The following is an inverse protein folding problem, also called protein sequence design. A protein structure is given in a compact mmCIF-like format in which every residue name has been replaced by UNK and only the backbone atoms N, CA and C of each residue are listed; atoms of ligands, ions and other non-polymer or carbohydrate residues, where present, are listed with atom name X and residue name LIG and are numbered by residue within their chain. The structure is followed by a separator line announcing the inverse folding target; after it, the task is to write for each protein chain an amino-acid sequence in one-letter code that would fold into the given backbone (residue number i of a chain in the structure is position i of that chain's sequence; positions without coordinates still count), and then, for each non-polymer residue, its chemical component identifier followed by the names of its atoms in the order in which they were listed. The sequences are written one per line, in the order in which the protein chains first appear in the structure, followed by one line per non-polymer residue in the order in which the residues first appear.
data_IF_022418108853
#
_entry.id   IF_022418108853
#
_cell.length_a   1.000
_cell.length_b   1.000
_cell.length_c   1.000
_cell.angle_alpha   90.00
_cell.angle_beta   90.00
_cell.angle_gamma   90.00
#
_symmetry.space_group_name_H-M   'P 1'
#
loop_
_entity.id
_entity.type
_entity.pdbx_description
1 polymer ?
#
# COMPACT_ATOMS: atom_id res chain seq x y z
N UNK A 1 -27.74 -29.34 1.36
CA UNK A 1 -28.31 -28.17 0.38
C UNK A 1 -29.01 -27.04 1.31
N UNK A 2 -28.18 -25.60 0.49
CA UNK A 2 -28.59 -24.19 1.14
C UNK A 2 -30.05 -23.84 0.70
N UNK A 3 -30.23 -23.68 2.44
CA UNK A 3 -31.41 -22.79 2.73
C UNK A 3 -31.79 -22.06 2.07
N UNK A 4 -33.09 -21.31 0.80
CA UNK A 4 -33.35 -20.30 0.14
C UNK A 4 -34.42 -19.85 0.91
N UNK A 5 -34.82 -18.50 0.84
CA UNK A 5 -35.58 -17.37 1.13
C UNK A 5 -36.68 -18.16 0.47
N UNK A 6 -37.04 -18.71 -0.16
CA UNK A 6 -38.85 -19.32 -0.20
C UNK A 6 -38.95 -20.38 0.96
N UNK A 7 -37.65 -21.41 1.53
CA UNK A 7 -38.15 -22.14 2.31
C UNK A 7 -38.37 -21.22 4.00
N UNK A 8 -38.01 -20.22 3.49
CA UNK A 8 -38.16 -19.47 4.94
C UNK A 8 -39.29 -18.84 4.80
N UNK A 9 -39.84 -18.05 3.41
CA UNK A 9 -41.09 -17.35 3.68
C UNK A 9 -42.09 -18.29 3.54
N UNK A 10 -42.08 -19.63 3.33
CA UNK A 10 -42.94 -20.91 3.44
C UNK A 10 -42.82 -21.26 5.04
N UNK A 11 -42.12 -21.11 5.65
CA UNK A 11 -41.99 -22.51 7.33
C UNK A 11 -42.62 -20.75 7.86
N UNK A 12 -42.57 -19.76 7.63
CA UNK A 12 -42.63 -18.46 8.50
C UNK A 12 -43.89 -18.39 7.91
N UNK A 13 -44.45 -18.65 7.39
CA UNK A 13 -45.62 -18.49 6.81
C UNK A 13 -45.75 -16.52 6.22
N UNK A 14 -45.22 -16.53 5.16
CA UNK A 14 -45.20 -15.19 4.76
C UNK A 14 -44.90 -15.39 3.30
N UNK A 15 -45.00 -13.53 2.80
CA UNK A 15 -43.99 -13.34 1.56
C UNK A 15 -42.75 -13.66 1.53
N UNK A 16 -42.02 -13.79 -0.30
CA UNK A 16 -40.34 -13.79 0.07
C UNK A 16 -39.53 -12.07 0.62
N UNK A 17 -40.96 -11.32 0.21
CA UNK A 17 -40.64 -9.75 0.35
C UNK A 17 -40.92 -9.44 1.86
N UNK A 18 -41.51 -10.04 2.97
CA UNK A 18 -41.89 -10.18 4.06
C UNK A 18 -40.65 -10.38 4.60
N UNK A 19 -39.88 -11.90 4.16
CA UNK A 19 -38.80 -11.85 4.45
C UNK A 19 -37.38 -11.28 4.57
N UNK A 20 -37.66 -10.74 2.66
CA UNK A 20 -36.53 -9.83 3.15
C UNK A 20 -36.09 -8.39 3.59
N UNK A 21 -37.58 -8.08 4.35
CA UNK A 21 -37.76 -6.72 5.09
C UNK A 21 -36.92 -6.88 6.27
N UNK A 22 -37.36 -8.53 6.87
CA UNK A 22 -37.24 -7.92 8.35
C UNK A 22 -35.16 -8.66 8.71
N UNK A 23 -35.06 -9.45 7.35
CA UNK A 23 -33.57 -9.34 7.26
C UNK A 23 -32.68 -8.35 7.18
N UNK A 24 -33.29 -7.49 6.43
CA UNK A 24 -32.14 -5.74 6.09
C UNK A 24 -33.24 -4.71 7.01
N UNK A 25 -33.48 -5.52 7.96
CA UNK A 25 -34.34 -4.30 9.10
C UNK A 25 -34.52 -3.35 8.59
N UNK A 26 -35.79 -3.37 7.93
CA UNK A 26 -36.56 -2.19 7.03
C UNK A 26 -37.83 -1.99 7.82
N UNK A 27 -38.59 -1.15 7.94
CA UNK A 27 -40.09 -0.57 8.57
C UNK A 27 -41.14 -1.49 7.96
N UNK A 28 -42.37 -1.49 8.01
CA UNK A 28 -43.50 -2.00 7.33
C UNK A 28 -43.30 -3.49 7.97
N UNK A 29 -43.16 -4.25 8.99
CA UNK A 29 -42.89 -5.49 9.79
C UNK A 29 -43.83 -5.72 11.12
N UNK A 30 -44.86 -6.06 11.27
CA UNK A 30 -44.95 -5.67 12.67
C UNK A 30 -44.36 -6.74 13.55
N UNK A 31 -43.91 -6.04 14.71
CA UNK A 31 -42.96 -7.11 15.70
C UNK A 31 -43.06 -8.50 16.12
N UNK A 32 -44.67 -8.70 16.18
CA UNK A 32 -44.67 -10.47 16.14
C UNK A 32 -44.73 -11.20 14.71
N UNK A 33 -44.63 -10.17 13.47
CA UNK A 33 -43.89 -11.05 12.46
C UNK A 33 -42.49 -11.13 12.49
N UNK A 34 -41.52 -9.89 12.25
CA UNK A 34 -40.39 -9.97 12.69
C UNK A 34 -39.90 -10.76 13.98
N UNK A 35 -40.40 -11.33 14.68
CA UNK A 35 -40.00 -12.08 16.09
C UNK A 35 -40.09 -13.81 15.16
N UNK A 36 -41.05 -13.98 14.55
CA UNK A 36 -41.15 -15.46 13.78
C UNK A 36 -40.55 -15.73 13.14
N UNK A 37 -40.13 -14.41 11.90
CA UNK A 37 -39.11 -14.56 10.48
C UNK A 37 -37.99 -14.84 10.96
N UNK A 38 -37.33 -14.18 12.31
CA UNK A 38 -35.93 -14.35 12.97
C UNK A 38 -35.36 -15.52 13.83
N UNK A 39 -36.75 -15.96 14.08
CA UNK A 39 -36.91 -17.66 14.19
C UNK A 39 -36.52 -18.70 13.49
N UNK A 40 -37.15 -18.31 12.68
CA UNK A 40 -36.88 -19.16 11.47
C UNK A 40 -36.50 -19.25 10.67
N UNK A 41 -35.56 -18.23 10.53
CA UNK A 41 -33.65 -17.81 9.80
C UNK A 41 -33.51 -18.90 10.73
N UNK A 42 -32.71 -18.51 12.14
CA UNK A 42 -32.22 -19.03 12.79
C UNK A 42 -32.73 -20.60 13.13
N UNK A 43 -33.68 -21.13 12.92
CA UNK A 43 -34.11 -22.66 12.72
C UNK A 43 -33.59 -23.37 12.19
N UNK A 44 -33.40 -22.61 10.38
CA UNK A 44 -32.96 -23.12 9.32
C UNK A 44 -31.87 -22.68 8.77
N UNK A 45 -31.05 -21.79 9.75
CA UNK A 45 -29.33 -21.50 9.43
C UNK A 45 -29.41 -20.68 8.29
N UNK A 46 -30.29 -20.66 7.85
CA UNK A 46 -30.94 -19.25 6.29
C UNK A 46 -29.52 -18.13 6.77
N UNK A 47 -28.74 -18.18 5.68
CA UNK A 47 -27.97 -16.88 5.64
C UNK A 47 -28.00 -16.66 4.12
N UNK A 48 -28.60 -15.46 3.69
CA UNK A 48 -28.78 -15.06 2.07
C UNK A 48 -27.22 -15.22 1.45
N UNK A 49 -27.53 -15.73 0.27
CA UNK A 49 -26.29 -15.50 -0.45
C UNK A 49 -26.71 -14.30 -0.81
N UNK A 50 -25.22 -13.64 -0.71
CA UNK A 50 -24.59 -12.46 -0.99
C UNK A 50 -24.92 -12.11 -2.54
N UNK A 51 -24.84 -12.93 -3.98
CA UNK A 51 -25.50 -13.15 -4.92
C UNK A 51 -26.82 -13.04 -4.74
N UNK A 52 -27.58 -13.25 -4.26
CA UNK A 52 -28.70 -13.31 -4.44
C UNK A 52 -29.05 -11.36 -4.02
N UNK A 53 -28.57 -10.72 -3.03
CA UNK A 53 -29.03 -9.76 -2.01
C UNK A 53 -27.92 -8.75 -3.54
N UNK A 54 -27.62 -8.73 -4.00
CA UNK A 54 -26.85 -8.19 -5.36
C UNK A 54 -27.31 -8.12 -6.72
N UNK A 55 -28.36 -9.09 -6.57
CA UNK A 55 -29.57 -8.93 -8.18
C UNK A 55 -29.97 -7.55 -7.73
N UNK A 56 -30.89 -6.95 -6.82
CA UNK A 56 -31.32 -5.94 -6.76
C UNK A 56 -30.84 -4.94 -6.71
N UNK A 57 -29.32 -4.91 -6.52
CA UNK A 57 -28.83 -2.94 -6.52
C UNK A 57 -27.19 -3.17 -7.55
N UNK A 58 -27.43 -4.46 -8.56
CA UNK A 58 -26.35 -4.65 -9.08
C UNK A 58 -24.87 -4.67 -8.70
N UNK A 59 -24.93 -4.83 -6.99
CA UNK A 59 -23.77 -4.82 -6.75
C UNK A 59 -23.16 -5.96 -5.63
N UNK A 60 -22.03 -6.31 -5.60
CA UNK A 60 -21.78 -7.34 -4.89
C UNK A 60 -21.15 -6.83 -3.56
N UNK A 61 -21.15 -5.70 -3.11
CA UNK A 61 -20.98 -5.37 -1.76
C UNK A 61 -19.18 -6.36 -1.41
N UNK A 62 -18.11 -6.11 -2.10
CA UNK A 62 -16.83 -6.38 -2.60
C UNK A 62 -16.44 -5.45 -3.42
N UNK A 63 -14.75 -5.23 -2.59
CA UNK A 63 -14.01 -4.65 -3.31
C UNK A 63 -12.53 -5.37 -3.26
N UNK A 64 -11.79 -5.42 -4.61
CA UNK A 64 -10.62 -5.67 -5.15
C UNK A 64 -9.33 -5.02 -4.53
N UNK A 65 -8.28 -6.19 -3.98
CA UNK A 65 -7.10 -5.00 -3.71
C UNK A 65 -6.25 -6.01 -4.19
N UNK A 66 -4.89 -5.72 -5.11
CA UNK A 66 -3.87 -6.12 -5.66
C UNK A 66 -2.82 -5.57 -5.13
N UNK A 67 -2.15 -6.48 -4.17
CA UNK A 67 -0.76 -6.31 -3.58
C UNK A 67 0.28 -7.08 -4.04
N UNK A 68 1.68 -6.39 -3.69
CA UNK A 68 2.91 -7.18 -4.34
C UNK A 68 2.81 -8.19 -2.99
N UNK A 69 3.12 -8.19 -2.15
CA UNK A 69 3.17 -9.32 -1.06
C UNK A 69 2.24 -8.90 -0.20
N UNK A 70 2.11 -9.98 1.04
CA UNK A 70 1.14 -9.45 2.38
C UNK A 70 2.79 -9.86 3.54
N UNK A 71 4.02 -9.98 3.23
CA UNK A 71 5.31 -9.86 3.75
C UNK A 71 5.55 -8.89 4.66
N UNK A 72 5.49 -8.19 5.90
CA UNK A 72 5.72 -7.36 6.63
C UNK A 72 4.49 -6.47 6.66
N UNK A 73 4.64 -5.50 7.25
CA UNK A 73 4.19 -4.38 7.84
C UNK A 73 3.37 -3.56 6.82
N UNK A 74 4.84 -3.37 5.91
CA UNK A 74 3.79 -1.97 4.91
C UNK A 74 2.44 -2.48 4.48
N UNK A 75 2.80 -3.38 3.67
CA UNK A 75 1.26 -3.30 2.88
C UNK A 75 0.12 -3.48 3.71
N UNK A 76 0.36 -4.19 5.34
CA UNK A 76 -0.19 -4.57 6.00
C UNK A 76 -1.31 -3.23 6.88
N UNK A 77 -0.52 -2.23 6.88
CA UNK A 77 -1.31 -1.10 7.46
C UNK A 77 -1.93 -0.25 6.04
N UNK A 78 -1.49 -0.54 5.04
CA UNK A 78 -2.40 -0.37 3.65
C UNK A 78 -3.95 -1.01 3.87
N UNK A 79 -4.03 -2.44 3.92
CA UNK A 79 -5.15 -3.36 4.08
C UNK A 79 -6.18 -2.43 5.12
N UNK A 80 -5.25 -2.36 6.27
CA UNK A 80 -6.28 -2.07 7.55
C UNK A 80 -6.71 -0.84 7.19
N UNK A 81 -6.13 -0.03 6.50
CA UNK A 81 -7.04 1.25 6.52
C UNK A 81 -8.21 1.08 5.90
N UNK A 82 -7.88 0.44 4.00
CA UNK A 82 -8.65 -0.27 3.35
C UNK A 82 -9.78 -0.66 3.63
N UNK A 83 -9.70 -1.98 4.40
CA UNK A 83 -10.43 -2.65 5.56
C UNK A 83 -11.74 -1.60 6.29
N UNK A 84 -11.07 -1.02 7.11
CA UNK A 84 -11.86 -0.08 8.11
C UNK A 84 -12.91 0.92 7.40
N UNK A 85 -12.30 1.09 6.14
CA UNK A 85 -13.31 2.39 5.17
C UNK A 85 -14.18 1.36 4.49
N UNK A 86 -13.66 0.15 4.50
CA UNK A 86 -15.02 -0.80 3.41
C UNK A 86 -16.30 -1.43 4.15
N UNK A 87 -15.79 -1.95 5.81
CA UNK A 87 -16.50 -2.43 6.69
C UNK A 87 -17.62 -1.36 7.27
N UNK A 88 -16.99 -0.15 7.10
CA UNK A 88 -17.94 1.09 7.80
C UNK A 88 -19.21 1.26 6.64
N UNK A 89 -18.63 1.42 5.33
CA UNK A 89 -19.39 1.14 4.26
C UNK A 89 -20.36 -0.22 3.66
N UNK A 90 -20.21 -1.30 4.78
CA UNK A 90 -20.73 -3.06 4.23
C UNK A 90 -20.07 -3.57 3.26
N UNK A 91 -19.12 -2.84 2.72
CA UNK A 91 -17.83 -4.05 2.26
C UNK A 91 -17.06 -4.35 2.64
N UNK A 92 -16.83 -6.12 1.70
CA UNK A 92 -15.61 -7.07 2.09
C UNK A 92 -14.66 -6.27 1.21
N UNK A 93 -13.24 -7.19 1.40
CA UNK A 93 -12.21 -6.97 0.89
C UNK A 93 -11.69 -8.21 0.40
N UNK A 94 -11.60 -8.07 -0.92
CA UNK A 94 -10.91 -9.47 -1.23
C UNK A 94 -9.39 -8.92 -1.80
N UNK A 95 -8.49 -9.79 -1.73
CA UNK A 95 -6.82 -9.67 -1.27
C UNK A 95 -6.28 -10.28 -2.78
N UNK A 96 -5.31 -10.06 -3.21
CA UNK A 96 -5.33 -10.72 -4.38
C UNK A 96 -3.81 -10.26 -4.44
N UNK A 97 -2.29 -11.43 -3.85
CA UNK A 97 -1.18 -11.27 -3.69
C UNK A 97 -0.16 -11.35 -5.48
N UNK A 98 0.51 -10.50 -5.67
CA UNK A 98 1.26 -10.60 -7.18
C UNK A 98 2.72 -10.72 -7.58
N UNK A 99 3.15 -11.03 -6.21
CA UNK A 99 4.54 -11.08 -5.84
C UNK A 99 5.76 -10.22 -6.81
N UNK A 100 5.29 -8.96 -7.68
CA UNK A 100 5.59 -8.04 -8.64
C UNK A 100 5.60 -9.10 -9.52
N UNK A 101 5.00 -9.67 -9.94
CA UNK A 101 5.08 -10.70 -11.26
C UNK A 101 3.90 -10.21 -11.63
N UNK A 102 3.95 -9.36 -13.15
CA UNK A 102 3.02 -8.67 -14.20
C UNK A 102 1.86 -9.83 -14.47
N UNK A 103 1.99 -11.17 -14.78
CA UNK A 103 1.34 -12.00 -15.14
C UNK A 103 0.23 -12.35 -13.84
N UNK A 104 1.28 -12.34 -12.80
CA UNK A 104 0.11 -12.98 -11.32
C UNK A 104 -0.52 -12.00 -11.33
N UNK A 105 -0.39 -9.94 -11.45
CA UNK A 105 -1.18 -9.25 -11.33
C UNK A 105 -1.99 -9.07 -12.17
N UNK A 106 -2.34 -9.77 -13.29
CA UNK A 106 -3.47 -10.10 -14.39
C UNK A 106 -4.24 -10.84 -13.82
N UNK A 107 -3.65 -12.45 -13.62
CA UNK A 107 -4.69 -13.13 -12.93
C UNK A 107 -5.39 -13.13 -11.67
N UNK A 108 -4.96 -11.94 -10.69
CA UNK A 108 -5.71 -11.42 -9.96
C UNK A 108 -6.62 -10.12 -9.87
N UNK A 109 -6.57 -9.88 -11.06
CA UNK A 109 -7.51 -8.26 -11.91
C UNK A 109 -8.91 -9.46 -12.41
N UNK A 110 -8.07 -10.19 -13.35
CA UNK A 110 -9.39 -11.31 -13.86
C UNK A 110 -10.33 -12.29 -13.02
N UNK A 111 -9.38 -12.72 -11.66
CA UNK A 111 -9.74 -13.39 -10.54
C UNK A 111 -10.91 -12.22 -9.96
N UNK A 112 -10.60 -11.00 -9.81
CA UNK A 112 -11.62 -9.94 -9.65
C UNK A 112 -12.72 -9.68 -10.43
N UNK A 113 -13.00 -9.62 -11.62
CA UNK A 113 -13.71 -9.48 -12.77
C UNK A 113 -14.67 -11.11 -12.92
N UNK A 114 -14.15 -12.23 -12.64
CA UNK A 114 -14.93 -13.35 -12.48
C UNK A 114 -15.62 -13.28 -10.91
N UNK A 115 -15.02 -12.78 -9.91
CA UNK A 115 -15.84 -12.63 -8.81
C UNK A 115 -16.57 -11.49 -8.46
N UNK A 116 -16.58 -10.46 -9.80
CA UNK A 116 -17.99 -9.87 -9.78
C UNK A 116 -17.34 -8.60 -8.77
N UNK A 117 -16.16 -7.90 -8.31
CA UNK A 117 -16.25 -6.50 -7.50
C UNK A 117 -16.24 -5.45 -7.81
N UNK A 118 -17.46 -4.90 -7.02
CA UNK A 118 -18.03 -3.57 -7.58
C UNK A 118 -16.63 -2.50 -7.87
N UNK A 119 -15.21 -2.92 -7.62
CA UNK A 119 -14.08 -1.89 -8.03
C UNK A 119 -12.75 -2.68 -7.45
N UNK A 120 -11.58 -2.36 -7.73
CA UNK A 120 -10.73 -2.40 -7.30
C UNK A 120 -9.20 -1.12 -7.08
N UNK A 121 -8.45 -1.79 -5.90
CA UNK A 121 -7.57 -1.02 -5.76
C UNK A 121 -6.45 -1.48 -5.98
N UNK A 122 -5.31 -0.96 -6.87
CA UNK A 122 -3.99 -2.00 -7.86
C UNK A 122 -3.34 -0.91 -7.46
N UNK A 123 -1.93 -1.74 -6.24
CA UNK A 123 -0.71 -1.09 -6.16
C UNK A 123 0.10 -2.15 -6.69
N UNK A 124 0.41 -1.43 -8.03
CA UNK A 124 1.08 -2.18 -8.75
C UNK A 124 2.56 -1.86 -8.60
N UNK A 125 3.32 -2.68 -9.29
CA UNK A 125 4.78 -2.74 -9.90
C UNK A 125 5.14 -2.37 -10.54
N UNK A 126 4.50 -2.81 -11.90
CA UNK A 126 4.63 -2.71 -13.52
C UNK A 126 4.32 -1.72 -13.95
N UNK A 127 4.81 -1.55 -15.16
CA UNK A 127 4.55 -0.42 -16.23
C UNK A 127 3.92 -0.99 -17.49
N UNK A 128 2.82 -2.19 -16.82
CA UNK A 128 1.91 -1.97 -18.29
C UNK A 128 0.62 -1.25 -17.73
N UNK A 129 0.70 0.23 -19.02
CA UNK A 129 -0.34 0.59 -18.33
C UNK A 129 -1.43 0.64 -19.76
N UNK A 130 -1.30 -0.63 -20.39
CA UNK A 130 -1.75 -1.29 -21.63
C UNK A 130 -3.14 -1.79 -20.83
N UNK A 131 -2.51 -2.49 -20.44
CA UNK A 131 -4.00 -3.47 -19.14
C UNK A 131 -4.73 -2.75 -18.29
N UNK A 132 -4.15 -1.60 -17.79
CA UNK A 132 -5.04 -0.66 -16.34
C UNK A 132 -5.84 0.14 -17.67
N UNK A 133 -5.46 0.69 -18.58
CA UNK A 133 -6.06 1.35 -19.57
C UNK A 133 -7.26 0.26 -20.17
N UNK A 134 -7.28 -0.65 -20.29
CA UNK A 134 -8.17 -2.06 -20.94
C UNK A 134 -9.49 -2.13 -19.90
N UNK A 135 -8.77 -1.94 -18.59
CA UNK A 135 -10.01 -2.04 -17.17
C UNK A 135 -10.85 -0.52 -17.45
N UNK A 136 -9.78 0.00 -17.72
CA UNK A 136 -10.53 1.54 -17.54
C UNK A 136 -11.75 1.83 -19.02
N UNK A 137 -11.13 1.61 -19.73
CA UNK A 137 -12.47 1.23 -20.87
C UNK A 137 -13.45 0.34 -20.60
N UNK A 138 -13.11 -0.53 -20.41
CA UNK A 138 -14.21 -1.23 -19.95
C UNK A 138 -15.01 -1.36 -18.81
N UNK A 139 -15.20 -0.23 -18.69
CA UNK A 139 -15.36 0.36 -16.86
C UNK A 139 -15.32 0.20 -16.01
N UNK A 140 -15.02 -0.50 -15.38
CA UNK A 140 -14.01 -1.10 -13.92
C UNK A 140 -13.76 0.35 -13.04
N UNK A 141 -14.04 0.35 -11.64
CA UNK A 141 -14.16 1.15 -10.93
C UNK A 141 -12.57 1.09 -10.44
N UNK A 142 -11.12 1.63 -10.95
CA UNK A 142 -10.32 1.61 -10.35
C UNK A 142 -9.54 2.70 -9.59
N UNK A 143 -8.81 2.22 -9.05
CA UNK A 143 -7.79 3.52 -7.90
C UNK A 143 -6.75 2.83 -8.02
N UNK A 144 -5.63 3.43 -8.34
CA UNK A 144 -4.02 3.29 -8.61
C UNK A 144 -3.62 3.78 -6.87
N UNK A 145 -2.59 3.20 -6.35
CA UNK A 145 -2.25 3.04 -5.10
C UNK A 145 -0.63 2.98 -5.30
N UNK A 146 0.32 3.95 -4.67
CA UNK A 146 1.33 3.83 -4.62
C UNK A 146 2.21 3.89 -6.40
N UNK A 147 1.57 4.51 -7.35
CA UNK A 147 2.32 4.51 -8.96
C UNK A 147 1.62 5.64 -9.59
N UNK A 148 2.32 6.10 -10.56
CA UNK A 148 1.94 7.38 -11.49
C UNK A 148 1.27 6.86 -12.50
N UNK A 149 -0.17 7.59 -12.88
CA UNK A 149 -0.99 7.35 -13.53
C UNK A 149 -0.58 7.28 -15.05
N UNK A 150 0.47 8.02 -15.19
CA UNK A 150 1.49 8.04 -16.75
C UNK A 150 -0.03 8.48 -18.28
N UNK A 151 -1.07 9.52 -17.59
CA UNK A 151 -1.70 9.71 -19.00
C UNK A 151 -3.15 8.67 -18.73
N UNK A 152 -3.52 7.90 -18.04
CA UNK A 152 -4.27 6.84 -17.71
C UNK A 152 -5.52 8.03 -16.63
N UNK A 153 -6.59 7.80 -17.28
CA UNK A 153 -7.49 8.33 -16.42
C UNK A 153 -8.51 8.33 -15.69
N UNK A 154 -7.27 7.97 -14.46
CA UNK A 154 -7.43 6.93 -13.21
C UNK A 154 -7.10 7.54 -11.84
N UNK A 155 -8.30 7.35 -11.19
CA UNK A 155 -7.88 8.15 -9.07
C UNK A 155 -6.68 7.35 -8.78
N UNK A 156 -6.15 7.98 -8.61
CA UNK A 156 -4.65 7.58 -7.56
C UNK A 156 -4.16 8.17 -6.52
N UNK A 157 -3.71 7.43 -5.56
CA UNK A 157 -3.15 8.00 -4.04
C UNK A 157 -1.35 7.50 -4.02
N UNK A 158 -0.67 8.56 -3.83
CA UNK A 158 0.77 8.69 -3.36
C UNK A 158 1.00 8.88 -2.42
N UNK A 159 2.68 8.81 -1.78
CA UNK A 159 3.15 9.67 -0.75
C UNK A 159 3.81 10.19 -1.97
N UNK A 160 4.44 11.81 -0.78
CA UNK A 160 5.87 12.55 -1.68
C UNK A 160 6.96 11.86 -1.85
N UNK A 161 7.10 11.04 -2.41
CA UNK A 161 8.34 10.07 -2.06
C UNK A 161 9.88 10.87 -2.60
N UNK A 162 9.53 12.18 -3.61
CA UNK A 162 10.78 12.90 -4.11
C UNK A 162 10.75 13.97 -3.08
N UNK A 163 9.43 14.44 -2.04
CA UNK A 163 10.02 15.10 -1.16
C UNK A 163 10.49 14.18 0.55
N UNK A 164 10.29 12.94 0.20
CA UNK A 164 10.75 12.21 1.51
C UNK A 164 12.34 11.57 1.02
N UNK A 165 12.69 11.47 0.01
CA UNK A 165 14.13 11.26 -0.57
C UNK A 165 14.83 12.29 -0.39
N UNK A 166 14.37 13.81 -0.82
CA UNK A 166 15.18 14.92 -0.36
C UNK A 166 14.96 15.19 0.81
N UNK A 167 14.05 15.22 1.63
CA UNK A 167 14.08 15.45 2.86
C UNK A 167 15.65 14.23 4.28
N UNK A 168 15.47 13.12 3.54
CA UNK A 168 16.09 12.39 4.37
C UNK A 168 17.41 12.62 3.72
N UNK A 169 18.02 12.93 2.72
CA UNK A 169 18.76 13.74 2.38
C UNK A 169 19.13 14.99 2.79
N UNK A 170 18.56 15.61 2.77
CA UNK A 170 19.20 16.74 3.29
C UNK A 170 19.26 16.94 4.76
N UNK A 171 18.66 16.29 5.79
CA UNK A 171 18.84 15.76 6.75
C UNK A 171 20.14 15.41 7.10
N UNK A 172 20.72 14.54 6.69
CA UNK A 172 22.51 14.13 6.50
C UNK A 172 23.37 14.46 6.31
N UNK A 173 22.74 15.70 4.85
CA UNK A 173 23.76 17.08 4.59
C UNK A 173 23.49 18.07 5.96
N UNK A 174 22.36 18.52 6.53
CA UNK A 174 22.61 19.38 7.73
C UNK A 174 23.22 18.83 8.67
N UNK A 175 23.61 16.98 8.69
CA UNK A 175 24.19 16.76 9.86
C UNK A 175 26.17 16.68 9.41
N UNK A 176 26.18 17.54 8.36
CA UNK A 176 27.79 17.90 7.85
C UNK A 176 28.18 16.88 7.09
N UNK A 177 27.68 15.73 6.58
CA UNK A 177 27.82 14.36 5.89
C UNK A 177 28.01 15.14 4.62
N UNK A 178 28.90 15.13 3.50
CA UNK A 178 28.81 15.39 2.20
C UNK A 178 29.26 14.02 1.03
N UNK A 179 29.82 12.66 1.61
CA UNK A 179 30.07 11.12 1.15
C UNK A 179 28.57 10.49 1.34
N UNK A 180 28.02 11.19 0.99
CA UNK A 180 26.80 10.00 1.11
C UNK A 180 25.99 9.52 0.23
N UNK A 181 25.59 7.82 0.34
CA UNK A 181 25.96 6.76 0.00
C UNK A 181 24.39 6.07 -0.17
N UNK A 182 23.91 6.03 -1.40
CA UNK A 182 22.59 5.81 -1.81
C UNK A 182 22.31 3.91 -2.24
N UNK A 183 21.27 3.39 -0.97
CA UNK A 183 20.60 2.11 -1.75
C UNK A 183 19.52 2.18 -2.31
N UNK A 184 19.49 2.49 -3.65
CA UNK A 184 18.27 2.11 -4.61
C UNK A 184 17.40 0.89 -4.24
N UNK A 185 15.75 1.88 -4.31
CA UNK A 185 15.08 0.23 -4.59
C UNK A 185 15.03 -0.43 -5.84
N UNK A 186 14.14 -1.04 -6.45
CA UNK A 186 13.73 -1.54 -8.21
C UNK A 186 14.00 -0.14 -9.07
N UNK A 187 14.80 0.21 -9.72
CA UNK A 187 14.68 1.47 -10.58
C UNK A 187 13.92 1.37 -11.71
N UNK A 188 12.75 0.35 -11.87
CA UNK A 188 11.60 0.50 -12.59
C UNK A 188 10.17 0.63 -12.21
N UNK A 189 10.43 1.23 -10.81
CA UNK A 189 9.51 1.41 -10.10
C UNK A 189 9.65 2.97 -9.87
N UNK A 190 8.10 3.40 -9.71
CA UNK A 190 8.32 4.91 -9.53
C UNK A 190 8.50 5.51 -8.21
N UNK A 191 8.37 4.81 -7.25
CA UNK A 191 8.48 5.44 -5.74
C UNK A 191 9.96 5.33 -6.03
N UNK A 192 11.12 4.43 -6.39
CA UNK A 192 12.24 4.28 -6.59
C UNK A 192 12.73 5.69 -7.51
N UNK A 193 12.39 5.75 -8.24
CA UNK A 193 13.10 6.73 -9.13
C UNK A 193 12.77 7.96 -8.35
N UNK A 194 11.75 8.16 -8.11
CA UNK A 194 11.15 9.62 -7.11
C UNK A 194 11.77 10.06 -5.54
N UNK A 195 12.20 9.17 -5.12
CA UNK A 195 13.33 9.08 -3.71
C UNK A 195 14.34 9.28 -4.64
N UNK A 196 15.12 8.39 -5.56
CA UNK A 196 16.37 8.53 -6.03
C UNK A 196 16.70 10.09 -6.69
N UNK A 197 15.22 10.59 -7.51
CA UNK A 197 15.10 12.15 -7.51
C UNK A 197 15.73 13.02 -6.76
N UNK A 198 14.50 12.40 -5.20
CA UNK A 198 14.97 13.41 -4.47
C UNK A 198 16.28 13.79 -3.29
N UNK A 199 17.31 12.68 -3.73
CA UNK A 199 19.05 12.26 -3.06
C UNK A 199 19.33 13.40 -4.02
N UNK A 200 19.16 12.99 -5.41
CA UNK A 200 20.09 13.64 -6.79
C UNK A 200 19.71 15.32 -6.56
N UNK A 201 18.33 15.56 -6.23
CA UNK A 201 18.18 17.04 -5.86
C UNK A 201 18.95 18.10 -4.55
N UNK A 202 18.91 17.24 -3.75
CA UNK A 202 19.31 17.81 -2.42
C UNK A 202 21.22 17.71 -2.35
N UNK A 203 21.70 16.86 -2.88
CA UNK A 203 23.12 16.95 -3.36
C UNK A 203 23.21 18.16 -4.24
N UNK A 204 22.73 18.02 -5.14
CA UNK A 204 22.73 18.76 -6.66
C UNK A 204 22.38 20.93 -5.57
N UNK A 205 21.75 20.69 -4.55
CA UNK A 205 21.70 21.61 -3.99
C UNK A 205 22.88 22.49 -2.92
N UNK A 206 23.10 21.25 -2.67
CA UNK A 206 24.60 21.64 -2.23
C UNK A 206 26.25 22.16 -2.84
N UNK A 207 25.50 21.86 -3.91
CA UNK A 207 26.60 21.76 -4.88
C UNK A 207 27.61 20.06 -5.22
N UNK A 208 27.11 19.26 -4.21
CA UNK A 208 27.69 18.38 -4.52
C UNK A 208 27.37 17.23 -5.66
N UNK A 209 28.66 16.81 -6.11
CA UNK A 209 28.78 15.56 -7.23
C UNK A 209 28.15 14.54 -6.83
N UNK A 210 27.67 13.53 -7.43
CA UNK A 210 27.47 12.04 -7.32
C UNK A 210 28.08 11.38 -8.29
N UNK A 211 28.87 10.57 -7.51
CA UNK A 211 29.92 9.71 -7.41
C UNK A 211 29.22 8.51 -7.79
N UNK A 212 29.09 7.96 -9.14
CA UNK A 212 28.40 6.44 -9.83
C UNK A 212 28.41 5.27 -8.38
N UNK A 213 29.34 5.02 -8.14
CA UNK A 213 29.48 4.03 -7.00
C UNK A 213 29.41 4.41 -5.41
N UNK A 214 28.51 5.61 -5.82
CA UNK A 214 27.70 6.24 -4.30
C UNK A 214 26.45 5.71 -4.46
N UNK A 215 25.73 4.98 -5.67
CA UNK A 215 24.50 4.67 -6.15
C UNK A 215 24.78 3.04 -6.48
N UNK A 216 23.91 2.46 -4.78
CA UNK A 216 23.87 0.88 -4.79
C UNK A 216 22.56 0.50 -5.39
N UNK A 217 22.37 -0.52 -6.24
CA UNK A 217 21.32 -1.08 -6.05
C UNK A 217 21.12 -2.15 -5.53
N UNK A 218 19.23 -2.36 -4.87
CA UNK A 218 18.91 -2.67 -4.50
C UNK A 218 17.67 -3.28 -4.41
N UNK A 219 16.83 -3.79 -3.90
CA UNK A 219 15.51 -4.74 -4.19
C UNK A 219 14.20 -4.66 -2.44
N UNK A 220 14.65 -3.50 -2.40
CA UNK A 220 13.95 -3.42 -0.67
C UNK A 220 13.96 -4.56 0.49
N UNK A 221 15.05 -5.49 0.36
CA UNK A 221 14.94 -6.64 1.25
C UNK A 221 16.28 -6.34 1.88
N UNK A 222 15.92 -6.96 3.14
CA UNK A 222 17.22 -6.72 3.62
C UNK A 222 18.57 -7.20 3.12
N UNK A 223 17.92 -9.02 2.67
CA UNK A 223 19.75 -9.06 1.90
C UNK A 223 20.18 -8.44 1.03
N UNK A 224 19.59 -7.41 -0.03
CA UNK A 224 20.18 -6.75 -0.97
C UNK A 224 20.78 -5.52 -0.20
N UNK A 225 19.97 -4.84 0.78
CA UNK A 225 21.13 -3.97 1.46
C UNK A 225 22.08 -4.54 2.02
N UNK A 226 22.30 -5.99 2.80
CA UNK A 226 23.54 -6.07 3.35
C UNK A 226 24.71 -6.64 2.21
N UNK A 227 24.00 -6.80 0.95
CA UNK A 227 24.82 -7.69 -0.28
C UNK A 227 25.63 -6.50 -0.55
N UNK A 228 24.77 -5.80 -1.51
CA UNK A 228 25.22 -4.04 -1.37
C UNK A 228 26.25 -3.59 -0.93
N UNK A 229 25.96 -3.25 0.45
CA UNK A 229 26.64 -2.57 1.21
C UNK A 229 28.46 -3.39 1.34
N UNK A 230 27.95 -4.83 2.09
CA UNK A 230 29.28 -5.79 1.89
C UNK A 230 30.40 -5.60 0.44
N UNK A 231 29.67 -5.84 -0.43
CA UNK A 231 30.23 -5.67 -1.90
C UNK A 231 31.09 -4.18 -1.72
N UNK A 232 30.40 -3.32 -1.78
CA UNK A 232 31.01 -1.90 -1.67
C UNK A 232 32.07 -1.91 -1.31
N UNK A 233 32.35 -2.16 0.19
CA UNK A 233 33.10 -2.08 1.18
C UNK A 233 34.45 -3.06 0.76
N UNK A 234 34.28 -4.24 -0.06
CA UNK A 234 34.81 -4.97 -0.50
C UNK A 234 35.75 -4.36 -1.40
N UNK A 235 35.45 -3.87 -2.22
CA UNK A 235 35.64 -3.28 -3.71
C UNK A 235 36.73 -1.83 -3.45
N UNK A 236 36.04 -0.74 -2.52
CA UNK A 236 36.33 0.47 -2.13
C UNK A 236 36.98 0.84 -0.62
N UNK A 237 36.66 0.39 -0.13
CA UNK A 237 36.62 0.41 1.89
C UNK A 237 35.54 1.16 2.14
N UNK A 238 35.90 2.11 3.45
CA UNK A 238 35.27 2.96 3.94
C UNK A 238 35.56 4.28 3.06
N UNK A 239 34.65 4.89 2.04
CA UNK A 239 35.14 6.36 1.43
C UNK A 239 33.96 7.37 1.76
N UNK A 240 32.87 6.50 2.58
CA UNK A 240 31.44 7.80 2.66
C UNK A 240 31.55 7.78 4.04
N UNK A 241 30.44 8.50 4.70
CA UNK A 241 30.37 8.78 5.96
C UNK A 241 28.94 8.39 6.40
N UNK A 242 28.05 8.70 5.51
CA UNK A 242 26.37 8.58 5.29
C UNK A 242 25.71 7.17 4.56
N UNK A 243 24.59 6.66 4.99
CA UNK A 243 23.96 6.20 4.05
C UNK A 243 22.54 6.64 4.14
N UNK A 244 21.63 6.70 2.31
CA UNK A 244 20.28 6.74 2.83
C UNK A 244 19.84 5.39 2.16
N UNK A 245 19.40 4.78 3.11
CA UNK A 245 18.52 3.55 2.47
C UNK A 245 16.90 3.79 1.79
N UNK A 246 16.67 3.38 0.23
CA UNK A 246 15.18 3.93 0.07
C UNK A 246 14.40 3.03 0.76
N UNK A 247 14.43 2.61 1.87
CA UNK A 247 13.38 1.69 2.29
C UNK A 247 14.36 1.10 3.93
N UNK A 248 13.82 0.85 4.90
CA UNK A 248 14.09 0.39 6.54
C UNK A 248 14.45 -0.94 5.92
N UNK A 249 14.06 -2.15 5.09
CA UNK A 249 14.56 -3.13 5.40
C UNK A 249 16.19 -3.07 4.99
N UNK A 250 16.21 -2.77 3.90
CA UNK A 250 17.86 -2.31 3.49
C UNK A 250 18.53 -1.83 4.41
N UNK A 251 18.03 -0.34 4.85
CA UNK A 251 19.15 0.40 6.52
C UNK A 251 19.23 -1.16 6.92
N UNK A 252 18.20 -1.89 7.54
CA UNK A 252 18.83 -2.99 7.93
C UNK A 252 19.62 -4.01 7.50
N UNK A 253 19.31 -4.40 6.77
CA UNK A 253 20.72 -5.46 5.97
C UNK A 253 22.42 -3.91 5.70
N UNK A 254 22.17 -2.99 5.34
CA UNK A 254 23.01 -2.01 5.58
C UNK A 254 23.95 -2.22 6.77
N UNK A 255 22.88 -1.85 7.61
CA UNK A 255 23.51 -1.69 9.12
C UNK A 255 24.48 -3.52 9.61
N UNK A 256 23.88 -4.31 9.58
CA UNK A 256 24.00 -5.18 9.77
C UNK A 256 25.78 -5.75 8.98
N UNK A 257 25.80 -5.23 7.58
CA UNK A 257 26.81 -5.46 6.52
C UNK A 257 28.19 -4.60 7.46
N UNK A 258 27.71 -3.60 7.85
CA UNK A 258 29.06 -2.66 8.41
C UNK A 258 29.20 -3.05 9.70
N UNK A 259 28.48 -3.82 10.45
CA UNK A 259 28.36 -4.66 11.60
C UNK A 259 29.46 -5.41 11.78
N UNK A 260 29.45 -6.56 10.89
CA UNK A 260 30.25 -7.35 10.11
C UNK A 260 31.58 -7.28 10.15
N UNK A 261 31.55 -5.78 9.32
CA UNK A 261 33.25 -5.40 9.49
C UNK A 261 33.84 -4.59 10.30
N UNK A 262 33.11 -4.87 11.65
CA UNK A 262 33.44 -3.79 12.54
C UNK A 262 33.02 -2.32 12.52
N UNK A 263 32.36 -1.59 11.47
CA UNK A 263 31.98 -0.39 11.46
C UNK A 263 30.79 0.22 12.68
N UNK A 264 31.25 0.91 13.15
CA UNK A 264 30.15 1.52 14.25
C UNK A 264 29.11 1.95 13.30
N UNK A 265 27.66 1.99 13.55
CA UNK A 265 26.61 3.36 13.43
C UNK A 265 26.20 3.29 14.95
N UNK A 266 25.68 4.51 15.33
CA UNK A 266 25.98 5.66 13.85
C UNK A 266 27.39 6.40 13.88
N UNK A 267 28.89 5.95 15.10
CA UNK A 267 29.70 6.48 14.99
C UNK A 267 30.80 6.38 13.80
N UNK A 268 30.76 6.30 12.86
CA UNK A 268 31.92 5.78 11.91
C UNK A 268 30.34 6.33 10.95
N UNK A 269 29.25 5.71 10.48
CA UNK A 269 28.88 5.51 9.62
C UNK A 269 26.99 5.93 9.79
N UNK A 270 26.59 7.19 9.58
CA UNK A 270 25.06 7.70 10.00
C UNK A 270 24.21 6.97 8.80
N UNK A 271 23.18 6.84 9.13
CA UNK A 271 21.68 5.89 8.79
C UNK A 271 20.90 6.22 8.66
N UNK A 272 20.10 6.74 7.26
CA UNK A 272 18.67 6.96 7.55
C UNK A 272 18.07 5.94 6.18
N UNK A 273 16.82 5.80 6.90
CA UNK A 273 15.99 4.97 6.36
C UNK A 273 14.81 5.33 5.47
N UNK A 274 13.68 5.06 5.35
CA UNK A 274 12.10 5.34 4.70
C UNK A 274 11.49 4.15 4.84
N UNK A 275 10.03 4.19 5.24
CA UNK A 275 9.00 3.36 5.75
C UNK A 275 8.74 3.96 7.15
N UNK A 276 9.36 4.05 8.20
CA UNK A 276 8.96 3.83 9.11
C UNK A 276 8.35 2.58 9.60
N UNK A 277 9.28 1.54 9.35
CA UNK A 277 8.88 -0.01 9.06
C UNK A 277 8.49 -0.24 11.27
N UNK A 278 8.00 -0.92 10.93
CA UNK A 278 7.37 -1.70 12.40
C UNK A 278 8.69 -1.87 13.43
N UNK A 279 9.67 -2.74 12.58
CA UNK A 279 11.44 -2.97 13.24
C UNK A 279 12.00 -1.72 13.17
N UNK A 280 11.67 -0.57 12.91
CA UNK A 280 12.46 0.50 12.79
C UNK A 280 12.86 0.76 14.08
N UNK A 281 12.15 1.26 15.45
CA UNK A 281 12.66 1.43 16.63
C UNK A 281 13.16 0.74 17.46
N UNK A 282 13.01 -0.41 16.94
CA UNK A 282 13.54 -1.54 17.64
C UNK A 282 14.68 -2.35 17.63
N UNK A 283 15.55 -1.90 15.87
CA UNK A 283 16.80 -2.27 15.91
C UNK A 283 17.54 -0.99 16.34
N UNK A 284 19.30 -1.78 16.43
CA UNK A 284 20.20 -1.07 17.57
C UNK A 284 21.23 -0.74 15.85
N UNK A 285 21.19 0.80 16.17
CA UNK A 285 20.76 1.46 17.08
C UNK A 285 19.23 1.82 16.51
N UNK A 286 18.01 2.48 17.19
CA UNK A 286 16.86 3.09 16.34
C UNK A 286 16.88 3.95 14.85
N UNK A 287 16.32 3.20 14.15
CA UNK A 287 16.85 4.13 12.83
C UNK A 287 15.84 5.31 12.61
N UNK A 288 16.25 6.43 12.16
CA UNK A 288 16.09 7.68 11.82
C UNK A 288 16.03 7.17 10.35
N UNK A 289 13.96 7.45 9.81
CA UNK A 289 13.91 7.48 8.61
C UNK A 289 12.07 8.36 8.16
N UNK A 290 11.98 8.26 7.08
CA UNK A 290 10.98 8.82 6.73
C UNK A 290 9.54 7.92 6.91
N UNK A 291 9.28 8.28 7.69
CA UNK A 291 7.47 7.69 7.64
C UNK A 291 6.58 8.33 6.75
N UNK A 292 5.90 7.24 6.16
CA UNK A 292 4.36 7.27 5.59
C UNK A 292 3.83 6.75 6.50
N UNK A 293 2.64 7.48 5.69
CA UNK A 293 1.21 7.22 6.05
C UNK A 293 0.23 6.30 5.61
N UNK A 294 0.83 5.02 5.90
CA UNK A 294 0.06 4.33 4.98
C UNK A 294 -1.40 3.20 5.23
N UNK A 295 -1.49 3.38 6.54
CA UNK A 295 -3.02 3.51 7.23
C UNK A 295 -4.00 4.59 6.17
N UNK A 296 -3.46 6.14 6.23
CA UNK A 296 -4.34 7.23 5.32
C UNK A 296 -4.43 6.67 4.11
N UNK A 297 -2.95 6.27 3.84
CA UNK A 297 -3.03 5.83 1.97
C UNK A 297 -4.30 5.00 2.02
N UNK A 298 -4.26 3.77 2.49
CA UNK A 298 -5.46 2.83 2.36
C UNK A 298 -6.99 3.49 2.25
N UNK A 299 -7.19 4.01 3.63
CA UNK A 299 -8.40 5.12 3.88
C UNK A 299 -8.74 5.98 2.38
N UNK A 300 -7.96 6.49 2.10
CA UNK A 300 -8.38 7.49 1.07
C UNK A 300 -8.28 6.79 -0.33
N UNK A 301 -7.69 5.88 -0.61
CA UNK A 301 -7.83 5.16 -1.59
C UNK A 301 -9.21 4.47 -1.52
N UNK A 302 -9.46 3.52 -0.36
CA UNK A 302 -10.94 3.25 -0.14
C UNK A 302 -12.35 4.05 -0.23
N UNK A 303 -11.83 5.31 0.34
CA UNK A 303 -12.90 6.48 0.24
C UNK A 303 -12.80 6.90 -1.58
N UNK A 304 -11.92 6.61 -1.72
CA UNK A 304 -12.07 6.80 -3.86
C UNK A 304 -12.83 5.92 -4.03
N UNK A 305 -12.14 4.74 -4.17
CA UNK A 305 -12.67 3.79 -4.79
C UNK A 305 -14.52 3.70 -4.57
N UNK A 306 -14.90 3.96 -3.26
CA UNK A 306 -16.49 3.74 -2.76
C UNK A 306 -17.02 5.12 -3.39
N UNK A 307 -16.59 6.37 -3.71
CA UNK A 307 -17.18 7.40 -4.33
C UNK A 307 -17.38 6.87 -5.99
N UNK A 308 -15.99 6.45 -6.66
CA UNK A 308 -16.56 6.23 -7.98
C UNK A 308 -17.79 4.88 -8.23
N UNK A 309 -17.22 3.96 -7.41
CA UNK A 309 -18.90 2.80 -7.13
C UNK A 309 -20.01 3.50 -7.08
N UNK A 310 -20.29 3.86 -6.04
CA UNK A 310 -21.74 5.08 -5.78
C UNK A 310 -22.13 5.76 -6.69
N UNK A 311 -20.68 6.32 -7.23
CA UNK A 311 -21.58 7.54 -8.10
C UNK A 311 -21.24 6.98 -9.52
N UNK A 312 -20.92 5.53 -10.08
CA UNK A 312 -20.71 5.47 -11.45
C UNK A 312 -21.41 6.07 -12.68
N UNK A 313 -23.01 6.67 -11.99
CA UNK A 313 -24.30 7.07 -13.10
C UNK A 313 -23.73 8.50 -13.47
N UNK A 314 -22.67 8.70 -12.83
CA UNK A 314 -22.17 10.42 -12.86
C UNK A 314 -20.81 10.39 -14.49
N UNK A 315 -21.44 10.42 -15.76
CA UNK A 315 -20.30 10.56 -16.79
C UNK A 315 -19.45 11.60 -16.71
N UNK A 316 -18.05 11.45 -16.90
CA UNK A 316 -17.10 12.71 -17.36
C UNK A 316 -16.50 13.26 -15.96
N UNK A 317 -16.34 12.45 -14.84
CA UNK A 317 -15.57 12.51 -13.93
C UNK A 317 -13.87 12.94 -14.20
N UNK A 318 -13.54 13.81 -13.51
CA UNK A 318 -12.16 14.24 -13.54
C UNK A 318 -11.44 13.34 -12.60
N UNK A 319 -10.64 12.61 -12.93
CA UNK A 319 -9.82 11.83 -11.92
C UNK A 319 -8.56 12.70 -11.25
N UNK A 320 -8.81 12.45 -9.43
CA UNK A 320 -7.94 12.67 -8.39
C UNK A 320 -6.48 11.93 -8.73
N UNK A 321 -5.72 13.25 -7.98
CA UNK A 321 -4.12 12.37 -7.49
C UNK A 321 -4.20 13.39 -6.50
N UNK A 322 -4.22 12.13 -5.54
CA UNK A 322 -3.78 12.54 -3.93
C UNK A 322 -2.47 12.39 -4.08
N UNK A 323 -1.77 13.13 -3.08
CA UNK A 323 -0.66 13.05 -2.75
C UNK A 323 -0.34 13.39 -1.28
N UNK A 324 0.16 12.17 0.17
CA UNK A 324 0.10 12.70 1.07
C UNK A 324 1.32 12.63 1.07
N UNK A 325 1.40 13.96 2.31
CA UNK A 325 3.00 14.02 2.81
C UNK A 325 3.97 13.08 3.74
N UNK A 326 5.10 12.80 3.89
CA UNK A 326 5.64 12.53 4.90
C UNK A 326 6.51 12.84 5.65
N UNK A 327 7.25 12.83 6.45
CA UNK A 327 7.52 12.77 8.21
C UNK A 327 8.85 12.12 8.61
N UNK A 328 9.81 13.41 9.14
CA UNK A 328 11.49 12.55 9.02
C UNK A 328 11.08 11.93 10.79
N UNK A 329 11.20 11.01 10.63
CA UNK A 329 11.45 10.60 12.12
C UNK A 329 12.89 10.28 12.77
N UNK A 330 13.18 11.47 13.27
CA UNK A 330 14.61 11.26 13.81
C UNK A 330 14.58 10.38 15.05
N UNK A 331 15.71 9.35 15.36
CA UNK A 331 16.17 8.17 16.33
C UNK A 331 17.90 8.27 16.47
N UNK A 332 18.53 7.08 16.71
CA UNK A 332 19.92 7.32 17.32
C UNK A 332 20.63 6.68 15.96
N UNK A 333 20.19 6.48 14.57
CA UNK A 333 21.10 5.77 13.62
C UNK A 333 22.02 6.75 12.67
N UNK A 334 21.83 8.30 13.12
CA UNK A 334 22.16 9.75 12.36
C UNK A 334 22.56 10.30 13.54
N UNK A 335 24.10 11.14 13.14
CA UNK A 335 24.23 12.17 13.88
C UNK A 335 25.73 12.91 13.23
N UNK A 336 25.72 14.38 14.14
CA UNK A 336 26.30 15.13 13.46
C UNK A 336 28.07 14.12 13.20
N UNK A 337 28.63 14.61 11.80
CA UNK A 337 29.95 14.30 11.42
C UNK A 337 30.83 15.20 12.59
N UNK A 338 30.79 16.16 13.18
CA UNK A 338 31.44 17.23 13.63
C UNK A 338 31.53 16.86 15.74
N UNK A 339 30.84 15.91 15.98
CA UNK A 339 30.55 14.71 16.74
C UNK A 339 31.80 13.54 16.77
N UNK A 340 32.14 12.98 15.79
CA UNK A 340 32.98 11.85 15.14
C UNK A 340 34.54 12.73 15.62
#
# INVERSE_FOLDING_TARGET
MNVTIKEVAKKANVSITTVSRVFNGNDGVSPKTRKRVLKVIEELGYSPSAMASGLKTNLSKCIGIAVPDALGDFYGEIIDGIESVAADKGYNVIISLNHRIIKEELVGVDFFKAKKVDGAILVTTSGDDDYVHSLIEGGYNIVLLDRDPHGLNVDTVKIDNFGGGYMATEYLLNLGHSSILIIQGIPFIDSSKERFNGYKRALKNKGIKIKSQFVLSGNFTVDSGYSSVKEYLSNYGLDFSAIFATNDQMAVGAIKALNDKGISVPEEVSIVGFDDSYISPYIIPPLTTIKQRREEMGRVAAELLLDRIISSHKKGRTPRQIIIPVELIKRESAISLSLK
#
